data_IF_533584242622
#
_entry.id   IF_533584242622
#
_cell.length_a   1.000
_cell.length_b   1.000
_cell.length_c   1.000
_cell.angle_alpha   90.00
_cell.angle_beta   90.00
_cell.angle_gamma   90.00
#
_symmetry.space_group_name_H-M   'P 1'
#
loop_
_entity.id
_entity.type
_entity.pdbx_description
1 polymer ?
#
# COMPACT_ATOMS: atom_id res chain seq x y z
N UNK A 1 5.68 18.64 6.20
CA UNK A 1 6.15 18.69 4.95
C UNK A 1 6.40 17.31 4.33
N UNK A 2 5.88 16.87 3.14
CA UNK A 2 6.19 15.86 2.57
C UNK A 2 7.59 15.53 1.79
N UNK A 3 8.59 14.68 2.09
CA UNK A 3 10.09 14.68 1.32
C UNK A 3 9.53 12.99 0.27
N UNK A 4 9.70 13.76 -0.81
CA UNK A 4 9.78 12.48 -2.16
C UNK A 4 10.95 11.24 -1.87
N UNK A 5 10.94 10.26 -1.96
CA UNK A 5 11.98 9.69 -1.80
C UNK A 5 11.76 9.40 -3.59
N UNK A 6 13.20 9.43 -4.41
CA UNK A 6 13.21 9.12 -5.76
C UNK A 6 14.47 7.74 -5.76
N UNK A 7 15.04 7.29 -4.71
CA UNK A 7 15.72 5.86 -4.91
C UNK A 7 15.24 5.01 -3.93
N UNK A 8 14.34 4.30 -5.13
CA UNK A 8 13.17 3.22 -4.90
C UNK A 8 14.13 1.83 -5.20
N UNK A 9 15.28 1.90 -5.11
CA UNK A 9 15.81 0.69 -4.55
C UNK A 9 14.93 -0.36 -3.72
N UNK A 10 15.11 -1.35 -3.16
CA UNK A 10 14.04 -2.00 -2.70
C UNK A 10 15.06 -2.23 -1.40
N UNK A 11 16.07 -2.12 -1.03
CA UNK A 11 16.58 -1.98 0.03
C UNK A 11 16.50 -0.59 1.40
N UNK A 12 16.73 0.30 0.10
CA UNK A 12 16.18 1.77 0.67
C UNK A 12 15.12 2.21 1.21
N UNK A 13 13.93 1.29 0.72
CA UNK A 13 12.80 1.55 0.78
C UNK A 13 12.11 0.81 2.09
N UNK A 14 13.01 -0.22 1.82
CA UNK A 14 12.56 -1.50 3.15
C UNK A 14 12.98 -0.33 4.61
N UNK A 15 14.15 0.34 4.42
CA UNK A 15 14.90 0.86 5.46
C UNK A 15 14.11 2.05 5.71
N UNK A 16 13.59 3.27 4.76
CA UNK A 16 12.95 4.35 5.01
C UNK A 16 11.63 3.69 5.82
N UNK A 17 10.93 2.94 5.53
CA UNK A 17 9.62 2.63 5.69
C UNK A 17 9.22 1.28 6.87
N UNK A 18 10.30 0.93 7.42
CA UNK A 18 10.65 -0.31 7.74
C UNK A 18 9.47 -0.89 7.44
N UNK A 19 9.37 -1.64 6.21
CA UNK A 19 8.37 -3.09 6.00
C UNK A 19 8.79 -3.27 4.56
N UNK A 20 8.14 -3.97 3.83
CA UNK A 20 8.28 -4.63 3.05
C UNK A 20 7.98 -4.69 1.06
N UNK A 21 9.04 -4.66 0.49
CA UNK A 21 9.27 -4.43 -0.83
C UNK A 21 8.00 -5.36 -1.45
N UNK A 22 7.45 -4.94 -2.31
CA UNK A 22 6.69 -5.86 -3.33
C UNK A 22 6.57 -5.45 -4.96
N UNK A 23 6.70 -4.41 -5.41
CA UNK A 23 6.83 -4.20 -6.60
C UNK A 23 6.93 -2.25 -6.69
N UNK A 24 7.83 -2.37 -8.01
CA UNK A 24 7.75 -1.20 -8.68
C UNK A 24 7.87 -0.89 -9.98
N UNK A 25 7.69 0.30 -10.65
CA UNK A 25 7.92 0.87 -12.09
C UNK A 25 8.31 2.54 -11.82
N UNK A 26 7.81 2.66 -13.51
CA UNK A 26 8.47 4.07 -14.14
C UNK A 26 7.57 5.02 -13.02
N UNK A 27 6.51 4.59 -12.13
CA UNK A 27 5.43 5.77 -11.52
C UNK A 27 5.73 5.67 -10.21
N UNK A 28 5.71 4.65 -9.49
CA UNK A 28 5.55 4.43 -8.24
C UNK A 28 6.33 3.02 -7.56
N UNK A 29 6.32 3.21 -6.56
CA UNK A 29 6.96 1.50 -5.34
C UNK A 29 5.77 0.62 -4.50
N UNK A 30 5.39 -0.18 -4.59
CA UNK A 30 4.29 -0.50 -3.61
C UNK A 30 5.22 -1.09 -2.52
N UNK A 31 4.72 -0.88 -1.00
CA UNK A 31 4.94 -1.51 -0.10
C UNK A 31 3.98 -1.93 0.87
N UNK A 32 4.64 -3.00 1.95
CA UNK A 32 3.38 -3.34 2.34
C UNK A 32 3.87 -3.74 4.06
N UNK A 33 2.42 -3.87 5.04
CA UNK A 33 2.83 -4.06 6.37
C UNK A 33 3.15 -6.03 6.85
N UNK A 34 3.14 -6.13 7.72
CA UNK A 34 2.75 -7.83 7.74
C UNK A 34 1.97 -7.51 8.86
N UNK A 35 0.79 -7.21 8.48
CA UNK A 35 -0.77 -7.23 9.71
C UNK A 35 -1.50 -8.12 9.11
N UNK A 36 -2.46 -8.60 9.99
CA UNK A 36 -3.58 -9.60 9.53
C UNK A 36 -4.58 -8.66 8.55
N UNK A 37 -4.64 -7.77 8.55
CA UNK A 37 -5.42 -6.68 7.83
C UNK A 37 -4.25 -6.10 6.76
N UNK A 38 -4.67 -6.59 5.13
CA UNK A 38 -3.61 -6.52 4.64
C UNK A 38 -3.44 -5.11 4.35
N UNK A 39 -2.15 -4.40 3.89
CA UNK A 39 -1.98 -2.84 4.29
C UNK A 39 -0.65 -3.11 3.22
N UNK A 40 -1.41 -1.72 2.00
CA UNK A 40 -0.19 -1.24 1.29
C UNK A 40 -0.31 -0.01 1.51
N UNK A 41 1.58 0.39 0.90
CA UNK A 41 1.53 1.61 0.58
C UNK A 41 2.13 1.91 -0.75
N UNK A 42 1.29 3.09 -1.78
CA UNK A 42 1.40 3.30 -2.87
C UNK A 42 3.16 4.54 -2.34
N UNK A 43 4.10 4.41 -3.14
CA UNK A 43 5.25 5.37 -2.92
C UNK A 43 5.55 6.11 -4.09
N UNK A 44 5.15 7.55 -4.05
CA UNK A 44 5.60 8.24 -6.09
C UNK A 44 6.97 8.31 -5.75
N UNK A 45 7.63 8.22 -7.26
CA UNK A 45 9.15 8.69 -7.03
C UNK A 45 9.00 10.20 -7.77
N UNK A 46 8.40 11.15 -7.46
CA UNK A 46 8.35 12.22 -8.18
C UNK A 46 7.32 13.15 -7.52
N UNK A 47 7.34 15.02 -7.26
CA UNK A 47 6.31 15.25 -6.74
C UNK A 47 5.17 15.29 -7.26
N UNK A 48 4.08 15.13 -6.08
CA UNK A 48 2.42 14.43 -6.46
C UNK A 48 1.90 16.20 -7.07
N UNK A 49 1.97 16.43 -8.68
CA UNK A 49 0.83 17.79 -8.74
C UNK A 49 -0.44 16.72 -8.67
N UNK A 50 -1.37 17.48 -8.41
CA UNK A 50 -3.11 17.40 -9.12
C UNK A 50 -3.42 16.37 -9.60
N UNK A 51 -2.64 16.16 -11.40
CA UNK A 51 -2.71 15.22 -12.58
C UNK A 51 -1.80 14.05 -12.18
N UNK A 52 -1.15 13.85 -11.16
CA UNK A 52 -0.02 12.91 -11.10
C UNK A 52 -0.74 12.33 -10.06
N UNK A 53 -1.90 12.75 -8.42
CA UNK A 53 -2.05 12.27 -8.00
C UNK A 53 -3.67 11.36 -8.30
N UNK A 54 -3.98 12.11 -9.67
CA UNK A 54 -5.77 11.88 -10.03
C UNK A 54 -4.70 9.95 -10.87
N UNK A 55 -3.72 10.05 -11.12
CA UNK A 55 -3.50 8.69 -11.87
C UNK A 55 -2.92 7.76 -10.84
N UNK A 56 -2.18 7.76 -9.58
CA UNK A 56 -1.89 7.28 -8.49
C UNK A 56 -3.66 7.08 -7.64
N UNK A 57 -4.07 7.60 -7.56
CA UNK A 57 -5.45 6.99 -6.97
C UNK A 57 -6.52 6.56 -8.11
N UNK A 58 -6.34 6.51 -9.37
CA UNK A 58 -7.08 5.57 -10.51
C UNK A 58 -6.17 4.41 -10.32
N UNK A 59 -5.05 4.06 -10.42
CA UNK A 59 -3.97 2.74 -10.59
C UNK A 59 -4.54 2.26 -8.92
N UNK A 60 -4.41 3.17 -7.90
CA UNK A 60 -4.82 2.54 -6.45
C UNK A 60 -6.40 1.93 -6.35
N UNK A 61 -7.15 2.13 -7.35
CA UNK A 61 -8.62 1.41 -6.89
C UNK A 61 -8.80 0.70 -7.84
N UNK A 62 -7.74 0.75 -9.29
CA UNK A 62 -7.91 -0.84 -9.79
C UNK A 62 -7.07 -2.19 -9.17
N UNK A 63 -6.37 -1.56 -8.57
CA UNK A 63 -5.85 -2.19 -7.65
C UNK A 63 -6.41 -3.01 -6.55
N UNK A 64 -6.97 -2.48 -5.63
CA UNK A 64 -7.82 -2.39 -4.70
C UNK A 64 -9.31 -3.57 -4.85
N UNK A 65 -9.85 -2.81 -5.97
CA UNK A 65 -10.77 -4.46 -7.22
C UNK A 65 -10.45 -5.36 -7.45
N UNK A 66 -9.00 -5.35 -7.33
CA UNK A 66 -8.82 -6.38 -8.23
C UNK A 66 -8.37 -7.24 -7.19
N UNK A 67 -7.93 -7.08 -5.52
CA UNK A 67 -7.45 -7.27 -4.46
C UNK A 67 -8.78 -7.65 -3.93
N UNK A 68 -9.90 -7.12 -4.08
CA UNK A 68 -10.92 -7.38 -3.91
C UNK A 68 -11.68 -8.79 -4.45
N UNK A 69 -11.47 -9.08 -5.25
CA UNK A 69 -11.93 -10.02 -6.29
C UNK A 69 -10.95 -11.51 -6.02
N UNK A 70 -9.68 -10.84 -5.28
CA UNK A 70 -8.72 -11.97 -5.36
C UNK A 70 -9.05 -12.04 -3.85
N UNK A 71 -9.76 -11.91 -2.92
CA UNK A 71 -10.26 -12.58 -1.30
C UNK A 71 -9.69 -11.59 -0.58
N UNK A 72 -8.93 -10.68 -0.83
CA UNK A 72 -8.28 -9.79 0.32
C UNK A 72 -9.28 -8.77 1.10
N UNK A 73 -10.48 -8.49 1.12
CA UNK A 73 -11.37 -8.02 1.40
C UNK A 73 -12.66 -7.22 0.78
N UNK A 74 -13.52 -6.79 1.26
CA UNK A 74 -14.82 -6.65 0.70
C UNK A 74 -15.00 -5.36 0.35
N UNK A 75 -14.12 -4.53 1.69
CA UNK A 75 -14.23 -3.08 1.37
C UNK A 75 -12.46 -2.42 1.48
N UNK A 76 -12.33 -1.26 1.09
CA UNK A 76 -10.90 -0.66 1.69
C UNK A 76 -11.13 0.66 1.71
N UNK A 77 -10.26 1.01 2.40
CA UNK A 77 -10.23 2.33 2.81
C UNK A 77 -8.44 2.95 1.86
N UNK A 78 -8.48 4.24 0.96
CA UNK A 78 -7.61 4.74 0.59
C UNK A 78 -7.27 6.23 1.47
N UNK A 79 -5.96 6.27 1.74
CA UNK A 79 -5.54 7.31 2.91
C UNK A 79 -4.53 8.01 2.70
N UNK A 80 -4.04 9.44 2.44
CA UNK A 80 -2.87 10.50 2.49
C UNK A 80 -2.69 10.61 3.76
N UNK A 81 -1.62 9.81 4.52
CA UNK A 81 -1.76 10.62 6.66
C UNK A 81 0.08 11.14 6.56
N UNK A 82 1.15 10.72 6.98
CA UNK A 82 1.87 11.25 7.04
C UNK A 82 2.46 11.88 8.38
N UNK A 83 1.90 11.59 9.78
CA UNK A 83 1.81 12.50 10.37
C UNK A 83 2.80 11.97 11.44
N UNK A 84 3.92 10.81 11.03
CA UNK A 84 5.04 9.94 11.58
C UNK A 84 6.43 9.70 10.73
N UNK A 85 6.21 9.55 9.48
CA UNK A 85 7.10 9.83 8.36
C UNK A 85 7.08 10.94 7.46
N UNK A 86 8.11 11.17 7.29
CA UNK A 86 7.54 12.55 6.50
C UNK A 86 7.64 12.50 4.74
N UNK A 87 7.97 11.07 4.99
CA UNK A 87 8.21 10.57 3.20
C UNK A 87 6.77 10.75 2.28
N UNK A 88 6.55 11.44 1.41
CA UNK A 88 5.07 10.87 1.04
C UNK A 88 4.68 9.26 0.53
N UNK A 89 3.77 9.12 0.79
CA UNK A 89 3.45 7.43 0.58
C UNK A 89 1.89 7.47 0.69
N UNK A 90 1.03 6.92 0.19
CA UNK A 90 -0.53 6.82 0.22
C UNK A 90 -0.93 5.64 0.17
N UNK A 91 -1.76 5.19 1.62
CA UNK A 91 -2.10 4.00 2.34
C UNK A 91 -3.86 3.66 1.50
N UNK A 92 -3.38 1.59 1.43
CA UNK A 92 -4.61 1.02 0.86
C UNK A 92 -4.85 -0.21 1.80
N UNK A 93 -5.58 0.31 2.07
CA UNK A 93 -5.99 -0.85 3.23
C UNK A 93 -6.93 -1.93 2.74
N UNK A 94 -7.10 -3.14 3.34
CA UNK A 94 -8.50 -3.66 2.29
C UNK A 94 -9.01 -4.54 4.18
N UNK A 95 -10.41 -3.83 3.94
CA UNK A 95 -11.30 -4.15 5.16
C UNK A 95 -12.08 -5.24 5.05
N UNK A 96 -12.58 -5.83 5.76
CA UNK A 96 -13.82 -6.95 6.22
C UNK A 96 -14.65 -6.75 7.56
N UNK A 97 -15.66 -6.85 7.62
CA UNK A 97 -16.73 -6.65 8.64
C UNK A 97 -15.69 -7.66 9.87
N UNK A 98 -15.56 -8.64 9.69
CA UNK A 98 -14.36 -9.08 10.86
C UNK A 98 -13.51 -9.03 11.36
N UNK A 99 -13.22 -7.90 10.62
CA UNK A 99 -11.36 -7.36 11.31
C UNK A 99 -10.89 -6.88 12.22
N UNK A 100 -9.90 -6.65 13.16
CA UNK A 100 -9.98 -5.90 14.13
C UNK A 100 -10.30 -4.85 14.21
N UNK A 101 -10.48 -4.34 13.46
CA UNK A 101 -10.99 -2.66 13.62
C UNK A 101 -11.94 -2.16 13.21
N UNK A 102 -12.85 -3.15 12.53
CA UNK A 102 -14.28 -2.82 11.89
C UNK A 102 -15.13 -2.04 12.97
N UNK A 103 -16.08 -1.24 12.47
CA UNK A 103 -15.97 -0.45 11.06
C UNK A 103 -14.71 0.80 11.38
N UNK A 104 -14.34 1.06 12.27
CA UNK A 104 -12.87 2.17 12.56
C UNK A 104 -11.88 2.02 11.46
N UNK A 105 -11.15 3.01 11.37
CA UNK A 105 -9.88 2.67 10.40
C UNK A 105 -8.97 2.03 11.40
N UNK A 106 -7.85 1.98 10.75
CA UNK A 106 -6.14 0.97 11.07
C UNK A 106 -5.43 2.05 12.26
N UNK A 107 -5.61 3.43 11.97
CA UNK A 107 -4.51 4.15 12.72
C UNK A 107 -5.12 4.06 13.74
N UNK A 108 -3.91 4.16 14.90
CA UNK A 108 -4.50 4.41 16.25
C UNK A 108 -4.41 3.23 16.80
N UNK A 109 -4.42 1.97 16.03
CA UNK A 109 -4.34 0.40 16.60
C UNK A 109 -2.92 -0.19 16.54
N UNK A 110 -3.02 -1.19 17.67
CA UNK A 110 -1.78 -2.26 17.30
C UNK A 110 -2.30 -3.69 16.80
N UNK A 111 -2.13 -3.33 15.45
CA UNK A 111 -2.43 -4.34 14.55
C UNK A 111 -1.94 -5.55 14.96
N UNK A 112 -2.51 -6.96 15.19
CA UNK A 112 -1.96 -8.60 15.24
C UNK A 112 -1.07 -8.63 13.57
N UNK A 113 -0.09 -9.23 14.00
CA UNK A 113 1.04 -9.55 13.26
C UNK A 113 0.84 -10.68 12.16
N UNK A 114 1.10 -10.89 10.66
CA UNK A 114 0.76 -11.85 10.32
C UNK A 114 1.77 -11.73 8.54
N UNK A 115 2.87 -12.37 9.02
CA UNK A 115 3.93 -12.20 7.97
C UNK A 115 3.33 -13.16 6.92
N UNK A 116 2.76 -14.10 6.59
CA UNK A 116 2.18 -15.01 5.53
C UNK A 116 1.35 -13.80 4.75
N UNK A 117 1.14 -12.91 4.82
CA UNK A 117 0.58 -11.76 4.04
C UNK A 117 1.52 -11.32 3.17
N UNK A 118 2.48 -11.45 3.23
CA UNK A 118 3.72 -11.03 2.10
C UNK A 118 3.92 -11.92 1.08
N UNK A 119 3.50 -13.13 1.38
CA UNK A 119 4.00 -14.07 0.02
C UNK A 119 2.17 -14.08 -0.39
N UNK A 120 1.33 -13.89 0.28
CA UNK A 120 0.03 -13.73 -0.54
C UNK A 120 -0.23 -12.53 -1.54
N UNK A 121 0.43 -11.42 -1.19
CA UNK A 121 0.86 -10.68 -2.13
C UNK A 121 1.42 -10.66 -3.47
N UNK A 122 2.77 -11.58 -2.85
CA UNK A 122 3.58 -11.43 -4.01
C UNK A 122 2.82 -12.39 -4.91
N UNK A 123 2.35 -13.90 -4.88
CA UNK A 123 1.65 -14.42 -5.40
C UNK A 123 0.20 -13.64 -5.94
N UNK A 124 -0.48 -12.47 -5.48
CA UNK A 124 -1.68 -12.46 -6.27
C UNK A 124 -1.17 -11.04 -7.03
N UNK A 125 -0.27 -10.68 -6.93
CA UNK A 125 0.20 -9.37 -8.06
C UNK A 125 1.10 -9.37 -8.89
N UNK A 126 1.73 -10.61 -8.99
CA UNK A 126 2.47 -10.71 -10.02
C UNK A 126 1.70 -11.14 -11.41
N UNK A 127 1.06 -11.95 -11.29
CA UNK A 127 0.13 -12.01 -12.80
C UNK A 127 -1.01 -10.65 -12.98
N UNK A 128 -0.87 -9.83 -12.08
CA UNK A 128 -1.55 -8.44 -12.24
C UNK A 128 -1.06 -7.34 -12.94
N UNK A 129 0.58 -7.43 -12.61
CA UNK A 129 1.32 -6.47 -13.05
C UNK A 129 2.14 -7.36 -14.59
N UNK A 130 1.98 -8.48 -14.23
CA UNK A 130 2.43 -8.81 -15.86
C UNK A 130 1.67 -8.83 -16.93
N UNK A 131 0.05 -8.47 -16.94
CA UNK A 131 -0.53 -7.90 -18.13
C UNK A 131 -0.57 -6.69 -18.70
N UNK A 132 0.54 -5.84 -17.59
CA UNK A 132 0.61 -4.24 -17.90
C UNK A 132 1.34 -3.91 -19.05
#
# INVERSE_FOLDING_TARGET
MDIIITDHSPENLEDKFENHFLYQNSDYAIMCESTEIPWLQFIPNRPVTPDYAGQLYAKMVALAEYLRSEGFGEHYNIAKIGNKLPYYHIHLVMRNQNDQAWPETIWGLDLKEDVSVIERFKTCLEPYFAQA
#
